data_IF_004199388482
#
_entry.id   IF_004199388482
#
_cell.length_a   1.000
_cell.length_b   1.000
_cell.length_c   1.000
_cell.angle_alpha   90.00
_cell.angle_beta   90.00
_cell.angle_gamma   90.00
#
_symmetry.space_group_name_H-M   'P 1'
#
loop_
_entity.id
_entity.type
_entity.pdbx_description
1 polymer ?
#
# COMPACT_ATOMS: atom_id res chain seq x y z
N UNK A 1 10.59 -12.94 23.55
CA UNK A 1 9.08 -13.09 22.90
C UNK A 1 8.16 -12.18 23.24
N UNK A 2 7.49 -11.57 22.48
CA UNK A 2 6.72 -10.45 22.72
C UNK A 2 5.16 -10.98 22.92
N UNK A 3 4.13 -10.78 23.96
CA UNK A 3 3.10 -11.24 24.26
C UNK A 3 2.41 -10.50 22.98
N UNK A 4 2.80 -9.12 22.28
CA UNK A 4 2.13 -8.34 20.75
C UNK A 4 1.29 -9.34 19.87
N UNK A 5 2.79 -10.30 20.02
CA UNK A 5 2.63 -11.47 18.53
C UNK A 5 1.36 -12.00 18.63
N UNK A 6 1.60 -12.97 20.32
CA UNK A 6 0.65 -14.09 20.25
C UNK A 6 -0.82 -13.35 20.32
N UNK A 7 -1.41 -12.19 20.89
CA UNK A 7 -2.55 -11.30 20.71
C UNK A 7 -3.14 -11.08 18.91
N UNK A 8 -1.90 -10.69 18.22
CA UNK A 8 -2.79 -10.53 17.29
C UNK A 8 -3.44 -11.52 16.36
N UNK A 9 -2.25 -12.96 16.58
CA UNK A 9 -2.82 -13.87 15.97
C UNK A 9 -3.59 -14.40 16.40
N UNK A 10 -4.17 -14.75 17.91
CA UNK A 10 -5.24 -14.76 18.40
C UNK A 10 -6.58 -14.25 18.10
N UNK A 11 -6.38 -13.59 17.38
CA UNK A 11 -7.52 -12.23 17.00
C UNK A 11 -8.14 -11.82 17.82
N UNK A 12 -7.38 -11.52 19.48
CA UNK A 12 -8.60 -10.70 20.70
C UNK A 12 -7.90 -9.40 20.55
N UNK A 13 -6.87 -8.91 20.19
CA UNK A 13 -7.09 -7.76 19.55
C UNK A 13 -6.99 -7.28 17.82
N UNK A 14 -7.51 -6.59 17.40
CA UNK A 14 -7.57 -5.44 16.03
C UNK A 14 -6.86 -4.75 16.21
N UNK A 15 -6.13 -4.61 15.25
CA UNK A 15 -4.43 -3.34 15.40
C UNK A 15 -5.39 -2.38 15.58
N UNK A 16 -6.39 -1.56 14.91
CA UNK A 16 -6.35 -0.22 15.47
C UNK A 16 -7.01 0.31 16.50
N UNK A 17 -7.34 -1.17 17.32
CA UNK A 17 -7.99 -0.75 18.51
C UNK A 17 -6.56 -0.27 19.55
N UNK A 18 -6.29 -0.39 19.07
CA UNK A 18 -4.52 -0.04 20.25
C UNK A 18 -3.65 1.11 20.09
N UNK A 19 -3.08 2.35 20.68
CA UNK A 19 -2.64 3.31 20.14
C UNK A 19 -1.18 2.69 19.44
N UNK A 20 -1.03 3.74 18.49
CA UNK A 20 0.38 2.26 17.88
C UNK A 20 1.70 2.91 18.11
N UNK A 21 2.24 2.07 18.59
CA UNK A 21 3.87 2.59 19.12
C UNK A 21 4.99 2.36 17.68
N UNK A 22 5.34 3.32 17.16
CA UNK A 22 6.13 3.64 15.91
C UNK A 22 7.30 2.64 16.45
N UNK A 23 8.37 1.95 15.53
CA UNK A 23 9.41 1.01 15.52
C UNK A 23 10.13 2.49 14.88
N UNK A 24 11.67 2.74 15.92
CA UNK A 24 12.31 3.57 14.98
C UNK A 24 13.38 2.71 14.13
N UNK A 25 14.07 2.61 13.21
CA UNK A 25 14.47 2.07 12.19
C UNK A 25 16.20 2.30 12.81
N UNK A 26 16.87 1.11 12.62
CA UNK A 26 18.29 1.07 12.86
C UNK A 26 19.16 2.59 11.73
N UNK A 27 20.26 2.56 12.03
CA UNK A 27 21.39 3.35 11.09
C UNK A 27 21.26 2.45 10.17
N UNK A 28 21.29 0.76 9.99
CA UNK A 28 21.23 0.20 8.71
C UNK A 28 19.77 -0.12 7.97
N UNK A 29 19.13 -0.02 8.89
CA UNK A 29 17.83 0.04 7.73
C UNK A 29 17.20 1.46 7.46
N UNK A 30 18.08 2.38 7.87
CA UNK A 30 18.04 4.33 7.21
C UNK A 30 18.76 4.13 5.90
N UNK A 31 19.83 3.44 6.28
CA UNK A 31 20.74 3.31 4.78
C UNK A 31 20.45 2.37 3.64
N UNK A 32 19.53 1.17 4.12
CA UNK A 32 18.79 0.52 3.02
C UNK A 32 17.35 1.17 2.70
N UNK A 33 16.57 2.40 3.19
CA UNK A 33 15.60 2.67 2.90
C UNK A 33 16.79 3.98 1.84
N UNK A 34 17.62 4.71 2.01
CA UNK A 34 18.18 5.44 1.21
C UNK A 34 18.55 5.23 -0.14
N UNK A 35 19.42 4.09 -0.25
CA UNK A 35 19.50 2.81 -1.42
C UNK A 35 18.82 2.66 -2.24
N UNK A 36 17.30 2.35 -1.81
CA UNK A 36 16.42 1.84 -2.53
C UNK A 36 15.44 3.16 -3.01
N UNK A 37 15.60 4.26 -1.69
CA UNK A 37 15.06 5.65 -2.72
C UNK A 37 16.00 5.80 -4.01
N UNK A 38 17.19 5.58 -3.79
CA UNK A 38 17.57 6.50 -4.92
C UNK A 38 17.65 5.37 -6.60
N UNK A 39 17.72 3.81 -6.17
CA UNK A 39 18.14 3.08 -6.90
C UNK A 39 16.44 3.12 -7.98
N UNK A 40 15.01 3.23 -7.19
CA UNK A 40 13.90 3.15 -7.40
C UNK A 40 13.33 4.40 -7.62
N UNK A 41 14.01 5.32 -7.45
CA UNK A 41 13.40 6.91 -8.26
C UNK A 41 12.47 7.02 -9.42
N UNK A 42 13.36 6.81 -10.19
CA UNK A 42 12.73 6.51 -11.65
C UNK A 42 11.62 5.91 -12.19
N UNK A 43 12.19 4.38 -11.24
CA UNK A 43 10.69 3.67 -11.94
C UNK A 43 9.63 4.36 -10.67
N UNK A 44 9.50 4.86 -10.09
CA UNK A 44 8.52 5.42 -8.98
C UNK A 44 8.02 6.41 -9.78
N UNK A 45 8.93 7.45 -9.86
CA UNK A 45 8.10 8.71 -10.94
C UNK A 45 7.40 8.27 -11.65
N UNK A 46 8.14 6.82 -12.83
CA UNK A 46 7.52 6.62 -14.16
C UNK A 46 5.92 5.91 -13.40
N UNK A 47 6.09 4.96 -12.49
CA UNK A 47 4.91 4.50 -12.16
C UNK A 47 3.45 5.77 -11.77
N UNK A 48 4.11 6.82 -11.01
CA UNK A 48 3.49 7.86 -10.65
C UNK A 48 2.69 8.68 -11.66
N UNK A 49 3.46 8.83 -12.89
CA UNK A 49 3.42 9.98 -14.28
C UNK A 49 1.88 8.24 -14.96
N UNK A 50 2.34 7.50 -14.94
CA UNK A 50 1.41 6.22 -15.61
C UNK A 50 0.27 6.07 -14.97
N UNK A 51 0.14 6.12 -13.84
CA UNK A 51 -0.83 6.05 -12.78
C UNK A 51 -1.79 7.57 -13.13
N UNK A 52 -1.09 8.32 -12.80
CA UNK A 52 -2.14 9.98 -12.77
C UNK A 52 -2.79 10.06 -14.41
N UNK A 53 -1.85 10.08 -15.40
CA UNK A 53 -2.17 9.97 -16.40
C UNK A 53 -3.26 9.60 -17.11
N UNK A 54 -3.19 8.09 -16.89
CA UNK A 54 -4.96 7.41 -16.92
C UNK A 54 -5.79 7.29 -16.14
N UNK A 55 -5.61 8.23 -14.98
CA UNK A 55 -6.69 8.74 -14.05
C UNK A 55 -7.24 9.98 -14.50
N UNK A 56 -6.14 10.78 -15.01
CA UNK A 56 -6.84 11.88 -16.27
C UNK A 56 -7.18 11.73 -17.26
N UNK A 57 -6.98 10.42 -18.21
CA UNK A 57 -7.56 10.45 -19.08
C UNK A 57 -8.54 9.76 -18.99
N UNK A 58 -9.26 9.23 -18.14
CA UNK A 58 -10.43 8.46 -17.89
C UNK A 58 -11.87 8.83 -17.23
N UNK A 59 -10.84 9.65 -16.17
CA UNK A 59 -12.15 10.87 -15.29
C UNK A 59 -12.23 11.99 -15.46
N UNK A 60 -10.78 12.98 -16.19
CA UNK A 60 -10.86 13.91 -16.81
C UNK A 60 -10.01 14.81 -15.71
N UNK A 61 -9.99 16.04 -15.66
CA UNK A 61 -9.05 17.32 -15.12
C UNK A 61 -10.10 17.66 -13.66
N UNK A 62 -11.08 17.12 -13.27
CA UNK A 62 -11.84 18.00 -12.25
C UNK A 62 -11.99 16.86 -11.29
N UNK A 63 -10.94 16.59 -10.80
CA UNK A 63 -10.70 15.09 -9.85
C UNK A 63 -10.35 15.48 -8.31
N UNK A 64 -10.91 14.62 -7.53
CA UNK A 64 -10.57 14.82 -6.05
C UNK A 64 -10.05 13.66 -5.80
N UNK A 65 -8.74 13.51 -5.50
CA UNK A 65 -7.71 12.48 -4.95
C UNK A 65 -8.07 12.10 -3.54
N UNK A 66 -8.37 11.19 -3.06
CA UNK A 66 -8.65 10.34 -1.74
C UNK A 66 -7.63 9.39 -1.45
N UNK A 67 -6.37 9.74 -1.02
CA UNK A 67 -5.44 8.10 0.04
C UNK A 67 -5.94 7.88 0.66
N UNK A 68 -5.78 6.38 0.59
CA UNK A 68 -6.18 5.46 2.00
C UNK A 68 -5.01 5.66 2.60
N UNK A 69 -4.83 5.93 3.91
CA UNK A 69 -4.03 6.09 4.62
C UNK A 69 -3.71 4.38 5.23
N UNK A 70 -1.83 4.37 5.56
CA UNK A 70 -1.44 5.25 5.35
C UNK A 70 -0.12 5.38 3.48
N UNK A 71 -0.36 4.03 3.12
CA UNK A 71 0.35 3.60 1.74
C UNK A 71 -0.12 4.23 0.49
N UNK A 72 -1.01 4.69 0.50
CA UNK A 72 -1.86 5.55 -0.40
C UNK A 72 -1.53 7.35 -0.70
N UNK A 73 -0.76 7.77 0.90
CA UNK A 73 -1.06 9.11 1.00
C UNK A 73 0.02 9.76 0.51
N UNK A 74 1.65 9.30 0.14
CA UNK A 74 2.42 9.44 -0.05
C UNK A 74 2.30 9.82 -1.65
N UNK A 75 1.80 8.89 -2.17
CA UNK A 75 1.05 7.85 -4.10
C UNK A 75 -0.10 9.30 -4.51
N UNK A 76 -0.76 9.82 -3.44
CA UNK A 76 -1.73 11.14 -3.84
C UNK A 76 -0.92 11.98 -3.70
N UNK A 77 -0.14 12.18 -2.74
CA UNK A 77 1.05 13.54 -2.70
C UNK A 77 1.56 13.76 -4.18
N UNK A 78 2.01 12.40 -4.87
CA UNK A 78 2.65 12.75 -6.18
C UNK A 78 2.02 12.81 -7.20
N UNK A 79 0.77 11.58 -7.19
CA UNK A 79 0.11 12.23 -8.25
C UNK A 79 0.09 13.86 -8.61
N UNK A 80 -0.86 14.33 -7.11
CA UNK A 80 -1.07 16.08 -6.96
C UNK A 80 0.47 16.59 -7.74
N UNK A 81 1.44 16.06 -7.52
CA UNK A 81 2.49 17.09 -7.78
C UNK A 81 3.52 16.92 -9.06
N UNK A 82 2.48 15.37 -9.76
CA UNK A 82 2.64 14.67 -11.37
C UNK A 82 1.49 15.73 -12.16
N UNK A 83 0.45 16.55 -11.19
CA UNK A 83 -0.76 16.74 -12.31
C UNK A 83 -0.42 18.51 -12.41
N UNK A 84 0.07 18.81 -11.08
CA UNK A 84 0.98 20.63 -11.22
C UNK A 84 1.68 20.46 -12.29
N UNK A 85 2.82 19.85 -11.70
CA UNK A 85 4.14 19.97 -12.66
C UNK A 85 4.15 19.53 -14.27
N UNK A 86 2.94 18.66 -14.89
CA UNK A 86 3.04 18.37 -16.25
C UNK A 86 2.12 19.03 -16.59
N UNK A 87 0.72 19.32 -15.96
CA UNK A 87 -0.40 20.10 -16.57
C UNK A 87 -1.22 21.38 -15.78
N UNK A 88 -0.25 21.73 -14.89
CA UNK A 88 -0.83 22.90 -13.72
C UNK A 88 -2.01 22.55 -13.39
N UNK A 89 -2.32 21.45 -12.99
CA UNK A 89 -3.81 21.39 -12.42
C UNK A 89 -3.08 21.30 -11.05
N UNK A 90 -3.79 22.01 -10.16
CA UNK A 90 -3.97 21.86 -8.79
C UNK A 90 -5.18 21.16 -7.95
N UNK A 91 -5.14 19.58 -7.85
CA UNK A 91 -5.91 18.76 -7.50
C UNK A 91 -6.26 18.74 -6.21
N UNK A 92 -7.68 18.80 -5.62
CA UNK A 92 -8.04 18.78 -4.38
C UNK A 92 -7.31 17.33 -4.17
N UNK A 93 -6.54 17.11 -2.70
CA UNK A 93 -6.23 16.09 -2.10
C UNK A 93 -6.62 15.68 -0.46
N UNK A 94 -7.01 14.46 -0.32
CA UNK A 94 -7.30 14.00 1.27
C UNK A 94 -6.83 12.75 1.41
N UNK A 95 -6.26 12.52 2.66
CA UNK A 95 -6.14 11.31 2.95
C UNK A 95 -7.24 10.80 4.13
N UNK A 96 -7.69 9.30 3.78
CA UNK A 96 -8.84 8.83 4.62
C UNK A 96 -8.42 7.52 5.63
N UNK A 97 -9.19 6.95 5.90
CA UNK A 97 -8.76 5.91 6.64
C UNK A 97 -9.42 4.98 5.60
N UNK A 98 -9.27 3.74 5.75
CA UNK A 98 -9.68 2.21 6.07
C UNK A 98 -9.28 1.08 6.71
N UNK A 99 -9.86 0.24 6.99
CA UNK A 99 -9.49 -0.76 7.97
C UNK A 99 -10.16 -2.39 7.51
N UNK A 100 -9.06 -3.12 7.46
CA UNK A 100 -9.61 -4.12 6.52
C UNK A 100 -10.59 -4.80 7.56
N UNK A 101 -11.66 -5.38 7.19
CA UNK A 101 -12.69 -5.74 8.34
C UNK A 101 -13.26 -5.28 9.36
N UNK A 102 -13.10 -4.15 9.09
CA UNK A 102 -13.78 -3.03 10.06
C UNK A 102 -14.43 -2.00 8.80
N UNK A 103 -13.75 -1.67 7.65
CA UNK A 103 -14.93 -0.85 6.86
C UNK A 103 -13.98 0.73 6.67
N UNK A 104 -14.55 0.83 5.72
CA UNK A 104 -13.82 2.64 5.40
C UNK A 104 -14.54 3.88 6.26
N UNK A 105 -13.99 4.80 6.48
CA UNK A 105 -14.68 5.70 7.27
C UNK A 105 -15.88 6.59 6.68
N UNK A 106 -16.99 6.52 6.88
CA UNK A 106 -18.07 6.79 6.78
C UNK A 106 -18.00 8.25 7.27
N UNK A 107 -17.70 8.73 8.16
CA UNK A 107 -17.75 10.10 8.43
C UNK A 107 -16.91 10.88 7.63
N UNK A 108 -15.91 10.31 7.15
CA UNK A 108 -15.10 11.14 5.94
C UNK A 108 -15.70 11.02 4.84
N UNK A 109 -16.83 10.05 4.55
CA UNK A 109 -17.26 9.93 3.31
C UNK A 109 -18.73 11.16 3.15
N UNK A 110 -19.43 11.01 4.31
CA UNK A 110 -19.99 12.47 4.01
C UNK A 110 -19.87 13.35 4.20
N UNK A 111 -18.16 13.73 4.82
CA UNK A 111 -17.65 15.22 4.49
C UNK A 111 -17.35 15.38 2.90
N UNK A 112 -16.89 14.35 2.37
CA UNK A 112 -16.31 14.33 0.79
C UNK A 112 -17.69 14.25 0.02
N UNK A 113 -18.66 13.80 0.13
CA UNK A 113 -19.99 13.93 -0.50
C UNK A 113 -20.80 15.42 -0.34
N UNK A 114 -20.42 15.61 1.12
CA UNK A 114 -20.76 17.28 1.23
C UNK A 114 -20.17 18.44 0.57
N UNK A 115 -18.99 18.50 0.36
CA UNK A 115 -18.24 19.23 -0.03
C UNK A 115 -17.35 19.39 -1.47
N UNK A 116 -17.74 17.44 -2.50
CA UNK A 116 -17.74 17.34 -3.40
C UNK A 116 -18.41 16.83 -4.46
N UNK A 117 -17.93 16.26 -5.86
CA UNK A 117 -19.22 15.15 -6.33
C UNK A 117 -18.65 14.48 -6.18
N UNK A 118 -19.32 13.00 -5.86
CA UNK A 118 -19.07 11.81 -5.42
C UNK A 118 -18.47 11.18 -6.35
N UNK A 119 -18.83 11.82 -8.04
CA UNK A 119 -18.38 10.45 -8.90
C UNK A 119 -17.17 11.12 -9.04
N UNK A 120 -16.55 11.95 -8.62
CA UNK A 120 -15.53 12.84 -9.39
C UNK A 120 -14.10 12.46 -8.27
N UNK A 121 -14.32 11.64 -7.31
CA UNK A 121 -13.55 11.35 -6.22
C UNK A 121 -12.49 9.64 -6.61
N UNK A 122 -11.48 9.56 -6.53
CA UNK A 122 -10.53 8.65 -7.03
C UNK A 122 -10.33 8.58 -5.97
N UNK A 123 -10.26 7.11 -5.39
CA UNK A 123 -9.43 6.63 -4.50
C UNK A 123 -7.80 6.25 -5.28
N UNK A 124 -7.01 6.37 -3.69
CA UNK A 124 -5.74 6.22 -4.09
C UNK A 124 -4.83 5.19 -3.14
N UNK A 125 -4.64 4.28 -3.69
CA UNK A 125 -3.04 3.42 -2.58
C UNK A 125 -1.60 2.92 -3.04
N UNK A 126 -0.86 3.02 -1.96
CA UNK A 126 0.38 2.37 -2.54
C UNK A 126 0.56 1.05 -3.38
N UNK A 127 0.08 0.01 -3.25
CA UNK A 127 0.35 -1.11 -3.46
C UNK A 127 -0.63 -2.40 -3.31
N UNK A 128 -1.15 -3.25 -3.72
CA UNK A 128 -2.41 -4.28 -4.04
C UNK A 128 -1.80 -5.73 -4.28
N UNK A 129 -1.58 -6.66 -3.78
CA UNK A 129 -0.92 -7.69 -3.90
C UNK A 129 -2.17 -9.02 -4.27
N UNK A 130 -3.29 -9.01 -2.95
CA UNK A 130 -4.31 -10.02 -3.16
C UNK A 130 -5.68 -9.40 -3.32
N UNK A 131 -5.57 -7.94 -3.04
CA UNK A 131 -6.89 -7.78 -3.50
C UNK A 131 -7.58 -7.32 -2.04
N UNK A 132 -6.83 -7.62 -0.79
CA UNK A 132 -7.66 -6.93 -0.05
C UNK A 132 -8.59 -5.73 0.28
N UNK A 133 -7.81 -4.94 0.08
CA UNK A 133 -8.30 -3.23 0.17
C UNK A 133 -9.26 -3.21 -0.94
N UNK A 134 -8.89 -3.19 -1.85
CA UNK A 134 -10.00 -3.55 -3.46
C UNK A 134 -11.18 -4.36 -3.12
N UNK A 135 -11.17 -5.17 -2.24
CA UNK A 135 -12.19 -5.98 -2.04
C UNK A 135 -13.16 -5.02 -0.97
N UNK A 136 -12.56 -4.55 0.16
CA UNK A 136 -13.09 -3.61 1.18
C UNK A 136 -13.40 -2.44 0.63
N UNK A 137 -12.67 -1.97 -0.05
CA UNK A 137 -13.32 -0.61 -0.44
C UNK A 137 -14.35 -0.79 -1.50
N UNK A 138 -14.76 -1.63 -2.26
CA UNK A 138 -15.61 -2.24 -2.91
C UNK A 138 -17.15 -2.32 -2.22
N UNK A 139 -17.28 -2.65 -1.23
CA UNK A 139 -17.64 -3.21 -0.49
C UNK A 139 -18.79 -1.77 0.40
N UNK A 140 -17.26 -1.42 0.77
CA UNK A 140 -17.79 0.13 1.52
C UNK A 140 -18.24 1.10 0.93
N UNK A 141 -18.04 1.30 -0.09
CA UNK A 141 -18.79 2.27 -0.72
C UNK A 141 -20.00 1.81 -1.87
N UNK A 142 -19.95 0.51 -2.20
CA UNK A 142 -21.41 0.09 -2.26
C UNK A 142 -22.40 0.19 -1.43
N UNK A 143 -22.15 -0.21 -0.34
CA UNK A 143 -22.77 -0.18 1.16
C UNK A 143 -22.97 1.59 1.37
N UNK A 144 -22.04 2.45 1.71
CA UNK A 144 -22.68 3.56 1.53
C UNK A 144 -23.49 4.23 0.41
N UNK A 145 -22.86 4.08 -0.91
CA UNK A 145 -24.19 4.47 -1.86
C UNK A 145 -25.41 4.27 -1.78
N UNK A 146 -25.94 3.00 -1.66
CA UNK A 146 -27.02 2.33 -1.02
C UNK A 146 -27.76 3.25 -0.26
N UNK A 147 -27.18 3.31 0.76
CA UNK A 147 -27.85 3.87 2.34
C UNK A 147 -27.74 5.89 2.28
N UNK A 148 -26.85 6.12 1.47
CA UNK A 148 -26.93 7.46 1.27
C UNK A 148 -27.32 8.38 0.14
N UNK A 149 -27.80 7.27 -1.45
CA UNK A 149 -28.06 8.09 -2.47
C UNK A 149 -26.94 8.80 -2.84
N UNK A 150 -25.49 8.14 -2.77
CA UNK A 150 -24.08 9.23 -3.26
C UNK A 150 -23.90 7.97 -4.59
N UNK A 151 -22.71 8.99 -5.02
CA UNK A 151 -22.48 8.19 -6.67
C UNK A 151 -20.73 8.06 -6.74
N UNK A 152 -20.57 7.41 -5.65
CA UNK A 152 -18.65 7.17 -5.10
C UNK A 152 -18.39 6.33 -6.11
N UNK A 153 -17.50 5.90 -7.04
CA UNK A 153 -16.98 5.18 -7.75
C UNK A 153 -15.99 3.76 -6.65
N UNK A 154 -16.48 2.78 -6.96
CA UNK A 154 -15.51 1.52 -5.72
C UNK A 154 -14.49 1.87 -6.51
N UNK A 155 -13.70 2.20 -7.56
CA UNK A 155 -12.29 1.86 -8.14
C UNK A 155 -11.18 2.49 -7.65
N UNK A 156 -10.07 1.74 -7.09
CA UNK A 156 -8.84 1.82 -6.69
C UNK A 156 -7.99 1.98 -7.92
N UNK A 157 -7.05 3.61 -8.21
CA UNK A 157 -6.06 3.54 -8.52
C UNK A 157 -4.79 3.62 -7.61
N UNK A 158 -3.60 2.63 -8.11
CA UNK A 158 -2.44 2.22 -7.10
C UNK A 158 -1.50 2.52 -8.40
N UNK A 159 -0.50 2.67 -6.76
CA UNK A 159 0.97 2.57 -7.90
C UNK A 159 1.64 1.65 -8.32
N UNK A 160 1.23 0.71 -7.58
CA UNK A 160 2.08 -0.65 -8.33
C UNK A 160 0.78 -2.19 -7.79
N UNK A 161 0.50 -2.87 -8.75
CA UNK A 161 -0.61 -4.00 -8.73
C UNK A 161 0.14 -5.20 -9.33
N UNK A 162 0.93 -5.59 -8.68
CA UNK A 162 1.86 -7.57 -8.53
C UNK A 162 0.51 -8.22 -8.94
N UNK A 163 -0.41 -8.17 -8.12
CA UNK A 163 -1.70 -8.78 -7.92
C UNK A 163 -2.65 -9.00 -8.89
N UNK A 164 -2.66 -8.32 -10.05
CA UNK A 164 -3.54 -7.82 -11.32
C UNK A 164 -5.38 -7.81 -10.52
N UNK A 165 -5.30 -7.02 -9.46
CA UNK A 165 -6.54 -6.54 -9.00
C UNK A 165 -7.09 -5.47 -9.17
N UNK A 166 -6.55 -4.62 -9.79
CA UNK A 166 -7.12 -3.49 -10.46
C UNK A 166 -6.67 -3.05 -11.94
N UNK A 167 -7.95 -2.37 -12.61
CA UNK A 167 -7.95 -1.18 -13.77
C UNK A 167 -6.50 -0.50 -13.68
N UNK A 168 -6.34 0.46 -12.95
CA UNK A 168 -5.99 1.26 -12.66
C UNK A 168 -4.74 1.68 -12.09
N UNK A 169 -3.20 1.60 -12.11
CA UNK A 169 -2.10 1.04 -11.76
C UNK A 169 -1.15 1.81 -12.43
N UNK A 170 0.21 2.17 -11.73
CA UNK A 170 1.27 2.92 -12.32
C UNK A 170 2.38 1.61 -13.05
N UNK A 171 2.38 0.69 -12.13
CA UNK A 171 2.40 -1.03 -12.99
C UNK A 171 2.19 -1.73 -12.65
N UNK A 172 2.57 -3.67 -12.71
CA UNK A 172 2.34 -4.51 -12.29
C UNK A 172 3.43 -5.02 -11.33
N UNK A 173 5.09 -4.27 -11.89
CA UNK A 173 5.74 -5.12 -11.28
C UNK A 173 6.02 -5.26 -9.52
N UNK A 174 6.63 -6.04 -8.79
CA UNK A 174 6.53 -6.16 -7.68
C UNK A 174 8.41 -5.90 -7.13
N UNK A 175 8.11 -4.50 -6.82
CA UNK A 175 9.55 -3.85 -6.15
C UNK A 175 9.50 -3.33 -4.88
N UNK A 176 10.39 -3.13 -4.19
CA UNK A 176 10.64 -2.33 -2.79
C UNK A 176 10.22 -1.13 -3.05
N UNK A 177 8.88 -0.78 -3.06
CA UNK A 177 8.85 1.16 -2.66
C UNK A 177 9.16 1.86 -1.71
N UNK A 178 10.03 2.56 -1.78
CA UNK A 178 11.16 2.79 -0.32
C UNK A 178 9.78 3.33 0.67
N UNK A 179 8.58 4.08 0.48
CA UNK A 179 7.72 4.41 1.22
C UNK A 179 7.35 2.97 2.20
N UNK A 180 7.46 1.85 1.66
CA UNK A 180 6.89 0.71 2.49
C UNK A 180 8.02 0.32 3.78
N UNK A 181 9.21 1.05 3.60
CA UNK A 181 10.54 0.84 4.60
C UNK A 181 9.96 1.60 5.80
N UNK A 182 9.78 2.90 5.96
CA UNK A 182 9.70 3.78 7.29
C UNK A 182 8.62 4.27 7.44
N UNK A 183 7.68 3.68 7.95
CA UNK A 183 6.15 3.72 8.23
C UNK A 183 5.68 5.20 8.88
N UNK A 184 5.65 5.83 9.54
CA UNK A 184 5.42 7.41 10.06
C UNK A 184 6.43 8.20 9.44
N UNK A 185 7.49 7.94 9.20
CA UNK A 185 8.90 8.42 9.59
C UNK A 185 8.98 8.97 7.52
N UNK A 186 8.09 8.38 6.97
CA UNK A 186 7.79 8.82 5.44
C UNK A 186 6.44 8.64 5.09
N UNK A 187 5.49 9.25 6.11
CA UNK A 187 4.21 9.07 5.60
C UNK A 187 3.32 10.00 6.11
N UNK A 188 4.42 11.29 6.56
CA UNK A 188 4.25 12.65 7.07
C UNK A 188 3.33 12.56 8.77
N UNK A 189 4.56 11.61 9.49
CA UNK A 189 4.76 11.28 10.89
C UNK A 189 2.99 10.81 11.61
N UNK A 190 2.11 10.28 10.56
CA UNK A 190 0.59 9.82 10.86
C UNK A 190 0.79 8.18 11.11
N UNK A 191 -0.15 7.48 12.32
CA UNK A 191 0.28 6.64 12.77
C UNK A 191 -0.56 5.98 12.09
N UNK A 192 -0.97 4.65 11.67
CA UNK A 192 -2.18 3.56 11.08
C UNK A 192 -3.21 4.46 11.80
N UNK A 193 -4.41 3.90 11.16
CA UNK A 193 -6.14 4.26 11.51
C UNK A 193 -5.80 3.72 12.77
N UNK A 194 -6.32 4.41 14.34
CA UNK A 194 -7.17 4.08 15.47
C UNK A 194 -8.62 4.23 15.17
N UNK A 195 -9.38 2.79 15.56
CA UNK A 195 -10.50 2.94 15.61
C UNK A 195 -10.55 2.32 16.92
N UNK A 196 -11.18 2.77 17.92
CA UNK A 196 -11.15 2.69 19.15
C UNK A 196 -12.86 3.10 19.76
N UNK A 197 -13.75 2.37 19.72
CA UNK A 197 -14.68 2.22 20.33
C UNK A 197 -15.18 3.42 21.63
N UNK A 198 -14.51 2.61 22.68
CA UNK A 198 -13.71 3.93 24.19
C UNK A 198 -13.30 5.03 24.04
N UNK A 199 -12.91 5.48 22.80
CA UNK A 199 -12.24 6.78 22.19
C UNK A 199 -12.91 7.79 20.91
N UNK A 200 -13.37 6.77 19.83
CA UNK A 200 -14.31 7.24 19.06
C UNK A 200 -15.69 7.21 18.91
N UNK A 201 -16.42 7.92 19.10
CA UNK A 201 -17.88 7.83 18.73
C UNK A 201 -18.23 7.48 17.29
N UNK A 202 -19.50 6.60 17.29
CA UNK A 202 -19.82 6.47 15.31
C UNK A 202 -19.96 7.48 14.53
N UNK A 203 -20.10 8.63 15.06
CA UNK A 203 -20.15 10.07 14.18
C UNK A 203 -18.98 10.58 14.12
N UNK A 204 -17.70 10.63 14.02
CA UNK A 204 -16.50 10.94 14.43
C UNK A 204 -15.50 10.34 13.64
N UNK A 205 -14.97 11.29 12.80
CA UNK A 205 -13.63 10.31 11.81
C UNK A 205 -12.90 8.93 12.54
N UNK A 206 -12.43 8.42 11.66
CA UNK A 206 -11.36 7.44 12.38
C UNK A 206 -10.09 8.32 12.55
N UNK A 207 -9.68 7.99 14.23
CA UNK A 207 -7.98 8.87 14.81
C UNK A 207 -7.17 8.14 14.21
N UNK A 208 -6.13 8.83 14.48
CA UNK A 208 -4.92 9.12 14.06
C UNK A 208 -3.98 9.32 14.62
N UNK A 209 -2.51 9.53 15.66
CA UNK A 209 -2.11 10.06 15.96
C UNK A 209 -0.93 10.70 15.32
N UNK A 210 -0.72 12.16 15.51
CA UNK A 210 0.67 12.47 14.92
C UNK A 210 1.43 12.19 15.80
N UNK A 211 3.18 11.80 15.26
CA UNK A 211 4.34 11.67 16.22
C UNK A 211 5.12 13.13 16.43
N UNK A 212 4.51 13.94 17.07
CA UNK A 212 5.41 14.98 17.00
C UNK A 212 6.84 14.74 17.37
N UNK A 213 7.18 13.78 18.22
CA UNK A 213 8.28 13.35 18.84
C UNK A 213 9.28 12.68 17.76
N UNK A 214 9.00 12.62 16.33
CA UNK A 214 9.37 12.12 15.46
C UNK A 214 9.82 12.77 14.41
N UNK A 215 9.75 14.28 14.69
CA UNK A 215 10.38 15.57 13.46
C UNK A 215 11.37 15.68 13.06
N UNK A 216 12.30 15.22 13.74
CA UNK A 216 13.83 15.25 13.71
C UNK A 216 14.06 13.66 12.63
N UNK A 217 13.49 13.08 11.86
CA UNK A 217 13.78 11.51 11.72
C UNK A 217 12.73 11.48 10.57
N UNK A 218 11.66 12.65 10.25
CA UNK A 218 11.09 12.79 8.79
C UNK A 218 11.28 12.87 7.92
N UNK A 219 11.36 11.77 7.02
CA UNK A 219 11.46 11.93 5.39
C UNK A 219 10.71 11.68 4.66
N UNK A 220 9.63 12.25 5.03
CA UNK A 220 8.41 12.66 4.31
C UNK A 220 8.37 13.59 2.75
N UNK A 221 8.94 14.70 3.54
CA UNK A 221 9.60 15.73 2.73
C UNK A 221 10.61 15.08 1.36
N UNK A 222 11.72 14.84 2.28
CA UNK A 222 12.84 14.19 1.38
C UNK A 222 12.08 13.27 0.15
N UNK A 223 11.23 12.02 0.53
CA UNK A 223 10.99 11.25 -0.39
C UNK A 223 10.35 11.98 -1.73
N UNK A 224 9.30 12.66 -1.25
CA UNK A 224 8.80 13.47 -2.03
C UNK A 224 9.15 14.17 -2.88
N UNK A 225 10.15 14.80 -2.51
CA UNK A 225 11.12 15.82 -3.66
C UNK A 225 11.87 14.81 -4.28
N UNK A 226 12.50 13.95 -4.01
CA UNK A 226 13.19 13.11 -4.34
C UNK A 226 12.44 12.44 -5.86
N UNK A 227 11.41 11.88 -5.72
CA UNK A 227 10.78 11.34 -6.49
C UNK A 227 10.59 12.20 -7.51
N UNK A 228 9.77 13.69 -6.80
CA UNK A 228 9.14 14.81 -7.77
C UNK A 228 10.51 14.89 -8.87
N UNK A 229 11.30 15.25 -8.31
CA UNK A 229 12.75 15.78 -8.93
C UNK A 229 12.94 14.56 -10.54
N UNK A 230 12.42 14.09 -10.45
CA UNK A 230 12.89 12.30 -11.57
C UNK A 230 11.22 12.90 -12.80
N UNK A 231 10.31 13.46 -12.37
CA UNK A 231 9.28 13.69 -13.30
C UNK A 231 9.80 14.50 -14.70
N UNK A 232 10.45 15.14 -15.19
CA UNK A 232 11.04 15.56 -16.22
C UNK A 232 11.69 14.30 -16.81
N UNK A 233 12.05 14.04 -16.42
CA UNK A 233 13.02 12.83 -17.02
C UNK A 233 12.25 11.59 -17.53
N UNK A 234 11.16 11.12 -16.82
CA UNK A 234 10.43 9.89 -16.70
C UNK A 234 9.06 10.28 -17.98
N UNK A 235 8.67 11.65 -17.70
CA UNK A 235 7.60 11.52 -18.67
C UNK A 235 7.32 12.04 -20.42
N UNK A 236 8.19 11.55 -20.68
CA UNK A 236 8.94 11.33 -22.60
C UNK A 236 8.68 9.57 -22.60
N UNK A 237 8.46 9.04 -21.36
CA UNK A 237 8.76 7.60 -21.77
C UNK A 237 7.15 7.15 -21.17
N UNK A 238 6.41 7.89 -20.72
CA UNK A 238 5.33 7.74 -20.07
C UNK A 238 4.04 7.14 -20.77
N UNK A 239 3.38 6.22 -21.29
CA UNK A 239 2.46 5.49 -21.89
C UNK A 239 0.77 6.39 -22.24
N UNK A 240 0.95 6.93 -23.12
CA UNK A 240 -0.56 7.53 -23.72
C UNK A 240 -1.70 6.47 -24.29
N UNK A 241 -1.30 5.62 -24.15
CA UNK A 241 -2.02 4.39 -24.53
C UNK A 241 -3.24 3.77 -24.05
N UNK A 242 -4.73 4.21 -24.47
CA UNK A 242 -5.68 3.59 -23.67
C UNK A 242 -5.74 2.56 -23.67
N UNK A 243 -5.71 1.83 -24.37
CA UNK A 243 -5.67 0.32 -25.72
C UNK A 243 -5.03 -0.58 -24.61
N UNK A 244 -3.98 -0.81 -24.06
CA UNK A 244 -3.49 -1.15 -22.71
C UNK A 244 -4.10 -2.30 -22.42
N UNK A 245 -4.18 -3.61 -22.64
CA UNK A 245 -4.69 -4.64 -22.07
C UNK A 245 -4.38 -4.41 -19.99
N UNK A 246 -5.63 -4.00 -19.61
CA UNK A 246 -5.57 -3.92 -17.97
C UNK A 246 -6.63 -4.78 -17.23
N UNK A 247 -6.90 -5.38 -18.28
CA UNK A 247 -7.72 -6.74 -17.28
C UNK A 247 -7.24 -6.86 -16.16
N UNK A 248 -8.38 -7.54 -15.22
CA UNK A 248 -8.05 -7.73 -14.25
C UNK A 248 -8.23 -9.05 -13.37
N UNK A 249 -7.09 -9.79 -13.64
CA UNK A 249 -7.40 -11.61 -13.72
C UNK A 249 -7.22 -11.93 -12.11
N UNK A 250 -6.67 -11.47 -11.22
CA UNK A 250 -6.71 -11.51 -9.74
C UNK A 250 -5.66 -12.89 -9.58
N UNK A 251 -4.85 -13.13 -10.41
CA UNK A 251 -3.30 -13.76 -10.35
C UNK A 251 -2.88 -13.77 -9.03
N UNK A 252 -2.36 -12.93 -8.35
CA UNK A 252 -2.16 -12.99 -7.24
C UNK A 252 -2.59 -13.52 -6.00
N UNK A 253 -4.17 -13.06 -6.01
CA UNK A 253 -4.93 -14.31 -5.14
C UNK A 253 -5.20 -15.33 -4.87
N UNK A 254 -5.28 -16.05 -6.85
CA UNK A 254 -4.57 -17.58 -7.15
C UNK A 254 -3.45 -17.60 -6.76
N UNK A 255 -2.23 -17.20 -6.61
CA UNK A 255 -1.14 -17.60 -6.31
C UNK A 255 -1.22 -17.63 -4.74
N UNK A 256 -1.81 -17.12 -3.88
CA UNK A 256 -1.53 -16.75 -2.59
C UNK A 256 -2.38 -18.23 -1.61
N UNK A 257 -3.58 -18.30 -2.92
CA UNK A 257 -4.68 -19.78 -2.62
C UNK A 257 -3.85 -21.10 -2.84
N UNK A 258 -2.75 -20.86 -3.97
CA UNK A 258 -2.09 -22.08 -4.43
C UNK A 258 -1.23 -22.27 -3.42
N UNK A 259 -0.75 -21.20 -2.63
CA UNK A 259 0.46 -21.87 -1.80
C UNK A 259 0.23 -22.37 -0.76
N UNK A 260 -1.10 -21.09 0.21
CA UNK A 260 -1.69 -21.81 1.07
C UNK A 260 -1.59 -23.49 1.29
N UNK A 261 -2.89 -23.80 0.05
CA UNK A 261 -2.85 -25.39 -0.23
C UNK A 261 -1.84 -26.24 -0.20
N UNK A 262 -0.43 -25.89 -0.62
CA UNK A 262 0.96 -26.70 -1.02
C UNK A 262 1.43 -26.88 0.10
N UNK A 263 1.41 -25.63 1.10
CA UNK A 263 1.72 -25.63 2.21
C UNK A 263 0.75 -25.93 3.83
N UNK A 264 0.09 -26.16 3.54
CA UNK A 264 -0.95 -26.58 4.72
C UNK A 264 -1.51 -25.39 5.42
N UNK A 265 -1.53 -24.08 5.27
CA UNK A 265 -1.64 -22.85 5.66
C UNK A 265 -3.22 -22.53 5.72
N UNK A 266 -3.62 -22.81 7.11
CA UNK A 266 -5.14 -22.15 7.39
C UNK A 266 -5.86 -21.20 7.14
N UNK A 267 -4.86 -19.75 6.93
CA UNK A 267 -5.28 -18.65 6.60
C UNK A 267 -4.42 -17.95 5.66
N UNK A 268 -5.00 -17.14 4.87
CA UNK A 268 -4.22 -16.15 3.64
C UNK A 268 -3.40 -15.08 4.62
N UNK A 269 -3.76 -15.15 5.84
CA UNK A 269 -3.09 -13.87 6.48
C UNK A 269 -1.50 -14.23 6.99
N UNK A 270 -0.95 -15.61 7.06
CA UNK A 270 -0.09 -15.88 7.14
C UNK A 270 0.84 -15.91 5.76
N UNK A 271 0.16 -15.93 4.79
CA UNK A 271 0.92 -15.89 3.15
C UNK A 271 1.22 -14.18 2.87
N UNK A 272 2.43 -13.55 2.96
CA UNK A 272 2.57 -12.33 2.65
C UNK A 272 3.47 -12.21 1.12
N UNK A 273 2.36 -11.78 0.38
CA UNK A 273 3.18 -11.77 -1.29
C UNK A 273 3.67 -10.28 -1.04
N UNK A 274 4.91 -10.56 -1.95
CA UNK A 274 5.72 -9.43 -2.49
C UNK A 274 6.39 -8.63 -1.65
N UNK A 275 7.66 -8.25 -2.06
CA UNK A 275 9.18 -8.24 -1.92
C UNK A 275 9.05 -7.41 -0.47
N UNK A 276 7.91 -5.99 -0.25
CA UNK A 276 7.64 -5.10 1.15
C UNK A 276 7.13 -5.82 2.01
N UNK A 277 6.35 -6.86 1.36
CA UNK A 277 5.58 -8.11 3.02
C UNK A 277 6.51 -8.90 3.09
N UNK A 278 7.44 -9.45 2.57
CA UNK A 278 8.36 -10.40 2.95
C UNK A 278 9.32 -9.64 3.35
N UNK A 279 9.96 -8.44 3.46
CA UNK A 279 11.54 -7.41 4.01
C UNK A 279 10.60 -7.83 5.46
N UNK A 280 9.11 -7.40 5.53
CA UNK A 280 8.65 -7.08 6.69
C UNK A 280 8.65 -8.43 7.78
N UNK A 281 8.24 -9.48 6.80
CA UNK A 281 8.39 -10.79 7.18
C UNK A 281 9.60 -10.77 8.24
N UNK A 282 10.95 -11.12 7.56
CA UNK A 282 11.98 -11.27 7.49
C UNK A 282 12.85 -10.01 9.06
N UNK A 283 11.59 -9.45 8.83
CA UNK A 283 12.57 -8.03 9.85
C UNK A 283 11.73 -7.89 11.57
N UNK A 284 10.46 -8.07 11.38
CA UNK A 284 9.54 -8.12 12.42
C UNK A 284 8.32 -8.96 12.49
N UNK A 285 8.60 -10.29 11.85
CA UNK A 285 7.82 -11.68 12.59
C UNK A 285 8.78 -12.74 12.47
N UNK A 286 7.91 -13.76 12.80
CA UNK A 286 8.58 -15.39 12.86
C UNK A 286 8.15 -16.11 11.52
N UNK A 287 9.11 -15.88 10.26
CA UNK A 287 9.11 -16.78 9.62
C UNK A 287 9.46 -18.28 9.43
N UNK A 288 8.67 -18.39 8.43
CA UNK A 288 9.69 -20.52 8.50
C UNK A 288 10.32 -20.86 7.19
N UNK A 289 9.51 -20.14 6.05
CA UNK A 289 9.80 -20.29 4.39
C UNK A 289 9.58 -18.84 3.80
N UNK A 290 10.97 -18.92 3.05
CA UNK A 290 10.47 -17.82 1.88
C UNK A 290 10.21 -18.93 0.16
N UNK A 291 9.93 -18.24 -0.34
CA UNK A 291 8.96 -18.79 -1.74
C UNK A 291 9.66 -17.06 -2.92
N UNK A 292 10.58 -17.63 -3.88
CA UNK A 292 11.08 -17.10 -5.06
C UNK A 292 10.57 -17.35 -6.35
N UNK A 293 10.17 -16.39 -7.13
CA UNK A 293 9.93 -16.37 -8.60
C UNK A 293 10.94 -16.96 -9.27
N UNK A 294 12.17 -16.33 -9.05
CA UNK A 294 13.66 -16.76 -9.72
C UNK A 294 14.41 -16.70 -8.40
N UNK A 295 15.59 -17.95 -8.72
CA UNK A 295 16.48 -17.89 -7.67
C UNK A 295 17.20 -16.73 -7.32
N UNK A 296 17.93 -15.79 -8.49
CA UNK A 296 18.85 -15.10 -8.48
C UNK A 296 18.14 -13.44 -8.82
N UNK A 297 16.85 -12.90 -9.20
CA UNK A 297 16.61 -11.78 -9.79
C UNK A 297 16.49 -10.59 -8.77
N UNK A 298 17.56 -9.68 -9.55
CA UNK A 298 17.76 -8.37 -8.47
C UNK A 298 17.06 -7.91 -7.12
N UNK A 299 15.85 -7.80 -7.87
CA UNK A 299 14.57 -6.97 -7.09
C UNK A 299 14.47 -8.29 -5.65
N UNK A 300 14.65 -9.23 -5.30
CA UNK A 300 14.88 -9.69 -4.26
C UNK A 300 16.24 -9.83 -3.47
N UNK A 301 16.71 -9.79 -3.85
CA UNK A 301 18.82 -9.41 -3.48
C UNK A 301 18.63 -10.08 -2.07
N UNK A 302 18.27 -8.18 -1.51
CA UNK A 302 17.68 -8.56 0.09
C UNK A 302 17.45 -9.47 0.64
N UNK A 303 16.08 -10.01 0.22
CA UNK A 303 15.52 -10.94 0.76
C UNK A 303 16.25 -11.96 0.54
N UNK A 304 16.86 -12.48 -0.13
CA UNK A 304 17.86 -13.54 0.20
C UNK A 304 18.75 -13.29 1.24
N UNK A 305 19.52 -12.03 1.30
CA UNK A 305 20.36 -12.05 2.33
C UNK A 305 19.50 -12.02 3.49
N UNK A 306 18.83 -11.56 3.97
CA UNK A 306 17.80 -11.50 5.08
C UNK A 306 17.58 -12.79 5.54
N UNK A 307 17.35 -13.90 4.76
CA UNK A 307 16.66 -15.14 4.60
C UNK A 307 17.63 -15.86 5.29
N UNK A 308 18.95 -16.25 4.86
CA UNK A 308 20.86 -16.48 5.13
C UNK A 308 20.71 -15.80 6.51
N UNK A 309 20.68 -14.62 6.47
CA UNK A 309 20.91 -14.34 7.96
C UNK A 309 20.56 -14.83 9.41
N UNK A 310 19.05 -14.89 8.53
CA UNK A 310 17.86 -15.62 9.69
C UNK A 310 17.99 -17.39 9.63
N UNK A 311 18.70 -17.89 8.66
CA UNK A 311 18.65 -19.50 8.66
C UNK A 311 16.95 -19.56 8.58
N UNK A 312 16.37 -19.05 7.50
CA UNK A 312 14.98 -19.17 6.96
C UNK A 312 15.22 -19.67 5.25
N UNK A 313 14.36 -21.40 5.35
CA UNK A 313 14.57 -21.82 3.89
C UNK A 313 14.32 -20.75 2.90
N UNK A 314 15.07 -21.24 1.33
CA UNK A 314 14.77 -20.24 0.41
C UNK A 314 13.88 -21.46 -0.55
N UNK A 315 12.46 -21.23 -0.92
CA UNK A 315 11.99 -22.51 -1.90
C UNK A 315 11.92 -21.27 -3.56
N UNK A 316 12.20 -22.03 -4.72
CA UNK A 316 11.85 -21.58 -6.01
C UNK A 316 10.84 -21.82 -6.48
N UNK A 317 9.66 -21.23 -7.16
CA UNK A 317 8.53 -21.47 -7.52
C UNK A 317 8.13 -20.34 -9.08
N UNK A 318 8.30 -20.64 -9.92
CA UNK A 318 8.76 -20.24 -10.80
C UNK A 318 7.19 -19.40 -11.71
N UNK A 319 5.66 -20.48 -10.60
CA UNK A 319 4.85 -19.67 -10.83
C UNK A 319 3.78 -18.43 -10.31
N UNK A 320 5.38 -17.92 -8.93
CA UNK A 320 4.34 -17.32 -8.36
C UNK A 320 3.76 -15.86 -9.15
N UNK A 321 2.96 -15.46 -8.96
CA UNK A 321 2.67 -13.80 -9.37
C UNK A 321 3.23 -12.87 -8.75
N UNK A 322 4.29 -12.82 -7.76
CA UNK A 322 5.22 -11.56 -7.58
C UNK A 322 6.29 -12.73 -7.19
N UNK A 323 7.40 -11.32 -6.93
CA UNK A 323 8.74 -11.57 -7.24
C UNK A 323 9.03 -12.80 -5.81
N UNK A 324 8.45 -12.19 -4.26
CA UNK A 324 8.45 -13.23 -3.84
C UNK A 324 7.21 -13.31 -2.81
N UNK A 325 6.96 -14.28 -2.21
CA UNK A 325 6.55 -14.67 -0.68
C UNK A 325 7.32 -14.63 0.59
N UNK A 326 6.86 -14.42 1.50
CA UNK A 326 7.07 -14.70 2.68
C UNK A 326 5.82 -15.74 3.74
N UNK A 327 5.96 -17.00 4.11
CA UNK A 327 5.59 -17.38 4.81
C UNK A 327 5.54 -17.28 6.44
N UNK A 328 4.74 -16.89 7.10
CA UNK A 328 5.01 -17.02 8.01
C UNK A 328 4.28 -17.86 9.56
N UNK A 329 5.13 -18.46 10.48
CA UNK A 329 4.59 -19.73 11.22
C UNK A 329 3.26 -19.18 11.64
N UNK A 330 2.27 -20.32 11.74
CA UNK A 330 1.55 -20.22 12.59
C UNK A 330 1.34 -20.39 14.10
N UNK A 331 1.22 -19.84 15.33
CA UNK A 331 1.42 -20.17 16.86
C UNK A 331 0.36 -20.48 17.13
N UNK A 332 0.32 -21.96 17.21
CA UNK A 332 -1.42 -22.65 17.83
C UNK A 332 -1.20 -22.25 19.32
N UNK A 333 -2.35 -22.17 19.83
CA UNK A 333 -2.54 -21.31 20.74
C UNK A 333 -2.57 -22.82 22.16
#
# INVERSE_FOLDING_TARGET
>A
MTDREREIQSGRAHYAESLPVEYQPDITYLNLYHTVLKETADRLAAAVGQVTELVLAERGTNIVLVSLARAGTPIGILMRRWALSQHKLDLPHYTMSIVRGRGIDATALNYLSTHHNPARVVFVDGWTGKGAITQELSKAIADHNHRNGTGFTPDLAVLADPGHCVRTFGTRDDFLIASACLNSTVSGLVSRTVLNSRYINPSQFHGAKYYHELRSSDLSGQFLDTISSRFNTVAPRISHDKNQNRETTWSGLATVRRIQQQYGITSSNFVKPGIGETTRVLLRRLPWRIVVRDPDAPEHRHIRLLAQARNVPVAVDPELAYSCVGLIKEIRA
#
